data_IF_302444847317
#
_entry.id   IF_302444847317
#
_cell.length_a   1.000
_cell.length_b   1.000
_cell.length_c   1.000
_cell.angle_alpha   90.00
_cell.angle_beta   90.00
_cell.angle_gamma   90.00
#
_symmetry.space_group_name_H-M   'P 1'
#
loop_
_entity.id
_entity.type
_entity.pdbx_description
1 polymer ?
#
# COMPACT_ATOMS: atom_id res chain seq x y z
N UNK A 1 -38.13 11.08 11.97
CA UNK A 1 -36.73 11.75 12.11
C UNK A 1 -36.09 11.02 11.76
N UNK A 2 -35.05 11.34 10.69
CA UNK A 2 -33.48 10.54 10.84
C UNK A 2 -32.55 11.56 11.59
N UNK A 3 -31.62 10.50 12.88
CA UNK A 3 -31.07 11.36 14.14
C UNK A 3 -29.93 12.20 12.67
N UNK A 4 -29.50 13.36 13.58
CA UNK A 4 -28.53 14.22 12.96
C UNK A 4 -27.30 13.16 12.63
N UNK A 5 -27.01 12.29 13.56
CA UNK A 5 -26.12 11.55 13.94
C UNK A 5 -25.81 10.55 12.79
N UNK A 6 -27.12 10.20 12.16
CA UNK A 6 -27.07 8.92 11.66
C UNK A 6 -26.94 9.96 9.91
N UNK A 7 -27.53 11.13 10.09
CA UNK A 7 -26.89 11.77 8.44
C UNK A 7 -25.67 12.35 8.22
N UNK A 8 -24.97 12.23 9.53
CA UNK A 8 -23.63 13.02 9.17
C UNK A 8 -23.22 11.41 9.22
N UNK A 9 -23.22 10.26 9.68
CA UNK A 9 -22.30 9.26 9.60
C UNK A 9 -22.41 8.70 7.88
N UNK A 10 -23.99 9.28 7.47
CA UNK A 10 -24.23 8.69 5.54
C UNK A 10 -23.13 9.85 4.78
N UNK A 11 -22.69 11.18 5.49
CA UNK A 11 -21.89 11.96 4.61
C UNK A 11 -20.24 11.26 4.61
N UNK A 12 -20.03 10.92 5.96
CA UNK A 12 -18.95 10.56 6.08
C UNK A 12 -18.34 9.30 5.19
N UNK A 13 -19.46 8.10 5.21
CA UNK A 13 -19.62 7.29 4.24
C UNK A 13 -19.09 7.66 3.02
N UNK A 14 -20.27 8.52 2.22
CA UNK A 14 -20.10 8.82 0.59
C UNK A 14 -19.21 9.52 0.52
N UNK A 15 -18.21 10.30 1.40
CA UNK A 15 -16.75 11.09 0.85
C UNK A 15 -15.72 9.80 0.94
N UNK A 16 -15.61 8.91 1.24
CA UNK A 16 -14.53 7.83 1.31
C UNK A 16 -14.21 7.46 0.22
N UNK A 17 -13.86 8.22 -0.67
CA UNK A 17 -13.17 7.86 -2.41
C UNK A 17 -11.87 6.91 -1.91
N UNK A 18 -12.73 5.64 -2.21
CA UNK A 18 -11.53 4.75 -2.49
C UNK A 18 -10.62 5.12 -3.39
N UNK A 19 -9.82 6.31 -3.59
CA UNK A 19 -8.94 6.45 -4.52
C UNK A 19 -7.98 4.47 -5.43
N UNK A 20 -8.22 4.46 -6.53
CA UNK A 20 -7.12 3.53 -7.01
C UNK A 20 -5.84 3.89 -7.07
N UNK A 21 -4.68 2.62 -5.85
CA UNK A 21 -3.90 2.59 -5.63
C UNK A 21 -2.86 2.60 -7.57
N UNK A 22 -1.80 3.30 -7.32
CA UNK A 22 -1.35 3.60 -8.74
C UNK A 22 -0.29 3.31 -8.99
N UNK A 23 0.98 2.26 -9.36
CA UNK A 23 1.99 2.28 -9.37
C UNK A 23 2.79 2.63 -10.61
N UNK A 24 3.66 3.05 -10.46
CA UNK A 24 4.87 3.35 -11.44
C UNK A 24 5.85 2.26 -11.63
N UNK A 25 7.15 2.33 -12.52
CA UNK A 25 7.89 1.54 -12.85
C UNK A 25 8.99 1.76 -11.43
N UNK A 26 9.08 3.00 -11.07
CA UNK A 26 10.23 3.77 -9.87
C UNK A 26 9.62 2.98 -8.54
N UNK A 27 8.75 3.47 -8.49
CA UNK A 27 7.83 2.92 -6.86
C UNK A 27 8.06 1.22 -6.95
N UNK A 28 7.98 0.71 -8.25
CA UNK A 28 7.90 -0.75 -8.16
C UNK A 28 9.51 -1.33 -7.93
N UNK A 29 10.46 -0.63 -8.62
CA UNK A 29 11.48 -1.27 -8.30
C UNK A 29 12.13 -1.02 -7.21
N UNK A 30 12.27 0.41 -6.92
CA UNK A 30 12.64 0.44 -5.44
C UNK A 30 11.96 -0.13 -4.35
N UNK A 31 10.35 -0.40 -4.26
CA UNK A 31 10.09 -1.71 -3.18
C UNK A 31 10.48 -3.02 -3.73
N UNK A 32 11.01 -3.48 -5.15
CA UNK A 32 11.23 -4.96 -5.39
C UNK A 32 12.71 -5.10 -4.84
N UNK A 33 13.68 -3.65 -4.79
CA UNK A 33 15.04 -3.27 -4.60
C UNK A 33 15.16 -3.69 -3.06
N UNK A 34 14.34 -2.98 -1.99
CA UNK A 34 14.18 -2.81 -0.67
C UNK A 34 13.68 -4.69 -0.26
N UNK A 35 12.40 -5.25 -0.73
CA UNK A 35 12.42 -6.41 -0.27
C UNK A 35 13.98 -7.54 -0.12
N UNK A 36 13.73 -7.25 -1.86
CA UNK A 36 15.78 -8.23 -2.17
C UNK A 36 16.57 -7.73 -0.72
N UNK A 37 16.95 -6.14 -0.22
CA UNK A 37 17.40 -6.15 0.95
C UNK A 37 17.06 -6.78 2.12
N UNK A 38 15.47 -6.66 2.49
CA UNK A 38 15.10 -7.78 3.75
C UNK A 38 14.32 -8.84 3.12
N UNK A 39 15.35 -9.82 2.36
CA UNK A 39 15.11 -11.02 1.78
C UNK A 39 14.62 -11.95 3.05
N UNK A 40 15.49 -11.79 4.11
CA UNK A 40 15.51 -12.90 5.63
C UNK A 40 14.65 -12.41 6.31
N UNK A 41 13.72 -11.58 5.98
CA UNK A 41 13.14 -11.03 7.09
C UNK A 41 11.05 -12.08 6.29
N UNK A 42 11.79 -12.34 5.19
CA UNK A 42 10.57 -13.24 4.48
C UNK A 42 10.14 -14.34 5.41
N UNK A 43 8.75 -14.86 5.54
CA UNK A 43 8.72 -16.28 5.66
C UNK A 43 8.40 -17.05 4.94
N UNK A 44 7.71 -18.16 5.28
CA UNK A 44 7.53 -19.09 4.11
C UNK A 44 7.02 -18.89 2.94
N UNK A 45 7.30 -19.18 1.62
CA UNK A 45 7.05 -18.78 0.87
C UNK A 45 7.14 -16.85 0.09
N UNK A 46 8.08 -16.43 0.79
CA UNK A 46 8.34 -15.44 0.42
C UNK A 46 7.66 -14.30 0.84
N UNK A 47 6.59 -14.42 1.91
CA UNK A 47 5.65 -13.85 2.27
C UNK A 47 6.15 -13.00 3.11
N UNK A 48 5.86 -11.31 3.00
CA UNK A 48 6.63 -10.33 4.46
C UNK A 48 5.24 -10.01 5.38
N UNK A 49 5.25 -9.94 6.37
CA UNK A 49 4.41 -8.87 7.30
C UNK A 49 4.15 -7.60 6.80
N UNK A 50 3.00 -6.94 6.92
CA UNK A 50 2.70 -5.59 6.72
C UNK A 50 3.92 -4.93 6.94
N UNK A 51 4.32 -4.77 8.46
CA UNK A 51 5.07 -4.04 9.18
C UNK A 51 6.47 -3.84 8.67
N UNK A 52 7.08 -5.10 7.67
CA UNK A 52 8.13 -4.73 6.59
C UNK A 52 8.46 -3.94 5.74
N UNK A 53 6.98 -3.43 5.56
CA UNK A 53 6.64 -2.13 4.58
C UNK A 53 6.79 -1.05 4.92
N UNK A 54 6.63 -0.57 6.36
CA UNK A 54 6.46 0.67 6.53
C UNK A 54 7.86 1.69 6.43
N UNK A 55 9.15 1.06 6.85
CA UNK A 55 10.50 1.72 6.44
C UNK A 55 10.77 2.18 5.21
N UNK A 56 9.86 1.97 3.94
CA UNK A 56 10.08 2.19 2.79
C UNK A 56 9.09 3.37 2.34
N UNK A 57 8.09 3.46 2.72
CA UNK A 57 7.48 4.28 2.83
C UNK A 57 7.86 5.97 2.39
N UNK A 58 8.77 6.44 3.17
CA UNK A 58 8.77 7.90 3.31
C UNK A 58 10.13 7.78 1.84
N UNK A 59 10.47 6.92 0.93
CA UNK A 59 11.40 6.51 0.12
C UNK A 59 10.25 6.61 -1.33
N UNK A 60 9.55 5.81 -1.34
CA UNK A 60 8.11 5.99 -2.09
C UNK A 60 7.26 7.65 -2.07
N UNK A 61 6.86 7.95 -1.30
CA UNK A 61 7.12 9.21 -1.77
C UNK A 61 6.67 10.31 -2.49
N UNK A 62 8.23 10.53 -2.63
CA UNK A 62 8.55 11.26 -3.91
C UNK A 62 8.69 10.58 -5.16
N UNK A 63 8.08 9.51 -4.96
CA UNK A 63 8.49 8.93 -6.45
C UNK A 63 7.32 8.68 -6.96
N UNK A 64 6.00 8.94 -6.37
CA UNK A 64 4.81 8.87 -6.57
C UNK A 64 4.28 9.70 -7.46
N UNK A 65 4.10 9.49 -8.93
CA UNK A 65 3.39 10.25 -9.95
C UNK A 65 1.98 10.14 -10.00
N UNK A 66 1.03 9.13 -9.46
CA UNK A 66 -0.50 9.21 -9.33
C UNK A 66 -1.12 8.66 -8.45
N UNK A 67 -2.48 8.73 -8.06
CA UNK A 67 -3.04 8.17 -7.20
C UNK A 67 -2.76 8.35 -5.71
N UNK A 68 -3.01 7.79 -4.35
CA UNK A 68 -2.67 7.87 -3.30
C UNK A 68 -1.17 7.75 -2.31
N UNK A 69 -1.16 8.44 -1.36
CA UNK A 69 0.05 8.05 -1.13
C UNK A 69 0.23 6.31 -0.16
N UNK A 70 1.02 5.57 -1.13
CA UNK A 70 1.50 4.17 -0.74
C UNK A 70 1.34 4.31 0.57
N UNK A 71 0.61 2.91 1.43
CA UNK A 71 0.61 2.40 2.89
C UNK A 71 1.17 1.06 2.67
N UNK A 72 1.72 1.02 3.98
CA UNK A 72 2.66 -0.54 4.08
C UNK A 72 1.21 -1.78 3.64
N UNK A 73 -0.20 -1.89 3.62
CA UNK A 73 -1.02 -2.41 3.29
C UNK A 73 -0.79 -2.47 1.59
N UNK A 74 -0.87 -1.43 0.83
CA UNK A 74 -0.48 -1.65 -0.49
C UNK A 74 0.54 -1.41 -0.72
N UNK A 75 1.92 -1.76 -0.84
CA UNK A 75 3.03 -2.36 -0.54
C UNK A 75 3.10 -3.89 -0.47
N UNK A 76 2.48 -4.35 0.34
CA UNK A 76 2.15 -5.53 0.82
C UNK A 76 1.32 -6.49 -0.28
N UNK A 77 0.46 -5.61 -0.83
CA UNK A 77 -0.80 -6.02 -1.96
C UNK A 77 0.29 -6.30 -3.20
N UNK A 78 0.38 -5.15 -3.81
CA UNK A 78 1.61 -5.21 -4.77
C UNK A 78 2.74 -6.35 -4.88
N UNK A 79 3.62 -6.48 -4.02
CA UNK A 79 4.24 -7.57 -3.63
C UNK A 79 3.39 -8.85 -3.91
N UNK A 80 2.33 -8.79 -3.57
CA UNK A 80 1.29 -10.00 -3.28
C UNK A 80 0.67 -10.56 -4.88
N UNK A 81 0.66 -8.90 -5.40
CA UNK A 81 0.38 -9.28 -6.77
C UNK A 81 1.17 -9.41 -7.72
N UNK A 82 2.91 -9.66 -7.49
CA UNK A 82 3.94 -9.93 -8.82
C UNK A 82 3.87 -11.34 -9.15
N UNK A 83 4.00 -11.76 -10.05
CA UNK A 83 3.73 -13.30 -10.29
C UNK A 83 5.36 -13.71 -10.19
N UNK A 84 6.27 -12.94 -10.18
CA UNK A 84 7.53 -13.38 -9.77
C UNK A 84 8.02 -13.25 -8.05
N UNK A 85 7.08 -14.13 -7.66
CA UNK A 85 7.61 -13.73 -5.86
C UNK A 85 9.04 -15.18 -5.88
N UNK A 86 9.95 -14.71 -5.99
CA UNK A 86 11.46 -15.59 -6.01
C UNK A 86 12.02 -15.34 -4.97
#
# INVERSE_FOLDING_TARGET
>A
MVSLVSRYLLLVVASVSFEKTVWNDQETKELLWFLKSVKAQAGNGSNFKESVFTPILPTLGPLKSAGPIKTAKMCKTEWTGQPTRQ
#
